data_IF_285765406357
#
_entry.id   IF_285765406357
#
_cell.length_a   1.000
_cell.length_b   1.000
_cell.length_c   1.000
_cell.angle_alpha   90.00
_cell.angle_beta   90.00
_cell.angle_gamma   90.00
#
_symmetry.space_group_name_H-M   'P 1'
#
loop_
_entity.id
_entity.type
_entity.pdbx_description
1 polymer ?
#
# COMPACT_ATOMS: atom_id res chain seq x y z
N UNK A 1 -8.89 54.52 -10.67
CA UNK A 1 -7.99 53.86 -9.82
C UNK A 1 -8.26 52.07 -10.22
N UNK A 2 -7.78 51.88 -10.64
CA UNK A 2 -7.81 50.21 -11.04
C UNK A 2 -6.71 49.35 -10.01
N UNK A 3 -7.19 48.66 -9.02
CA UNK A 3 -7.00 48.02 -7.89
C UNK A 3 -6.59 47.02 -9.12
N UNK A 4 -5.58 46.25 -9.20
CA UNK A 4 -4.83 45.00 -9.48
C UNK A 4 -5.22 44.15 -8.45
N UNK A 5 -6.16 43.41 -8.74
CA UNK A 5 -6.36 42.14 -8.02
C UNK A 5 -5.15 40.72 -8.75
N UNK A 6 -3.55 41.13 -7.91
CA UNK A 6 -3.07 40.41 -7.99
C UNK A 6 -3.06 38.57 -7.45
N UNK A 7 -4.17 37.98 -7.51
CA UNK A 7 -4.63 37.23 -7.40
C UNK A 7 -3.29 35.65 -7.72
N UNK A 8 -2.36 35.87 -6.90
CA UNK A 8 -1.11 35.23 -7.23
C UNK A 8 -1.57 33.71 -7.82
N UNK A 9 -1.39 33.39 -8.66
CA UNK A 9 -1.33 31.95 -9.31
C UNK A 9 -0.91 31.04 -8.39
N UNK A 10 -1.92 30.33 -7.82
CA UNK A 10 -1.14 29.02 -6.45
C UNK A 10 -0.89 28.27 -7.53
N UNK A 11 0.99 27.88 -7.19
CA UNK A 11 1.06 27.26 -8.55
C UNK A 11 0.76 25.58 -7.99
N UNK A 12 0.59 24.70 -9.28
CA UNK A 12 0.24 23.54 -8.94
C UNK A 12 1.13 22.71 -8.34
N UNK A 13 1.02 21.88 -7.59
CA UNK A 13 2.29 21.08 -6.52
C UNK A 13 1.87 19.62 -7.64
N UNK A 14 2.97 19.14 -8.58
CA UNK A 14 2.59 17.86 -9.34
C UNK A 14 2.92 16.66 -8.28
N UNK A 15 2.52 15.60 -7.86
CA UNK A 15 2.64 14.72 -7.63
C UNK A 15 2.18 13.43 -8.03
N UNK A 16 3.97 12.72 -8.17
CA UNK A 16 3.68 11.37 -8.75
C UNK A 16 3.60 10.22 -7.46
N UNK A 17 2.53 9.90 -7.62
CA UNK A 17 2.17 8.83 -6.91
C UNK A 17 2.23 6.95 -7.60
N UNK A 18 3.62 6.16 -7.21
CA UNK A 18 3.88 5.13 -7.34
C UNK A 18 3.41 4.07 -6.63
N UNK A 19 2.15 3.21 -6.80
CA UNK A 19 1.63 2.64 -5.19
C UNK A 19 2.67 0.97 -5.53
N UNK A 20 1.93 0.72 -4.64
CA UNK A 20 2.79 -1.06 -3.99
C UNK A 20 1.60 -1.54 -4.71
N UNK A 21 0.72 -2.16 -5.63
CA UNK A 21 -0.40 -2.53 -6.11
C UNK A 21 0.63 -4.37 -7.14
N UNK A 22 -0.29 -5.47 -6.36
CA UNK A 22 -0.34 -6.18 -7.28
C UNK A 22 -1.37 -7.01 -8.57
N UNK A 23 -0.62 -6.86 -9.73
CA UNK A 23 -1.67 -7.17 -10.81
C UNK A 23 -2.65 -8.15 -10.19
N UNK A 24 -4.15 -7.58 -10.41
CA UNK A 24 -5.64 -8.26 -10.21
C UNK A 24 -5.88 -7.32 -11.17
N UNK A 25 -7.49 -8.48 -11.82
CA UNK A 25 -8.61 -8.34 -12.87
C UNK A 25 -9.36 -7.49 -12.15
N UNK A 26 -9.56 -7.08 -11.01
CA UNK A 26 -9.67 -6.26 -10.18
C UNK A 26 -9.37 -5.26 -9.00
N UNK A 27 -8.94 -4.53 -9.55
CA UNK A 27 -8.21 -3.26 -8.76
C UNK A 27 -8.61 -2.52 -7.92
N UNK A 28 -10.27 -2.50 -8.02
CA UNK A 28 -10.52 -1.60 -6.94
C UNK A 28 -11.15 -2.50 -5.70
N UNK A 29 -11.07 -3.32 -5.57
CA UNK A 29 -10.75 -4.50 -4.57
C UNK A 29 -8.96 -4.41 -3.73
N UNK A 30 -8.55 -3.94 -4.56
CA UNK A 30 -7.23 -3.48 -3.55
C UNK A 30 -6.92 -2.84 -2.48
N UNK A 31 -6.34 -3.34 -1.27
CA UNK A 31 -6.02 -2.32 -0.57
C UNK A 31 -5.58 -1.14 -0.27
N UNK A 32 -4.16 -1.23 -0.94
CA UNK A 32 -3.53 0.05 -1.40
C UNK A 32 -4.32 0.89 -2.32
N UNK A 33 -5.11 0.17 -3.16
CA UNK A 33 -5.83 1.16 -4.06
C UNK A 33 -6.66 2.02 -3.18
N UNK A 34 -7.57 1.15 -1.75
CA UNK A 34 -8.60 1.90 -0.86
C UNK A 34 -7.35 2.67 0.05
N UNK A 35 -6.38 2.52 0.24
CA UNK A 35 -5.19 3.70 1.27
C UNK A 35 -4.85 4.83 0.15
N UNK A 36 -4.61 4.70 -0.93
CA UNK A 36 -4.36 6.10 -1.94
C UNK A 36 -5.79 6.61 -2.40
N UNK A 37 -6.62 6.45 -2.45
CA UNK A 37 -8.17 6.85 -2.48
C UNK A 37 -8.59 8.07 -1.24
N UNK A 38 -8.21 7.15 -0.21
CA UNK A 38 -8.40 7.90 0.98
C UNK A 38 -7.41 9.05 1.41
N UNK A 39 -5.78 9.00 1.21
CA UNK A 39 -4.99 9.94 1.18
C UNK A 39 -5.30 11.33 -0.02
N UNK A 40 -5.21 10.85 -0.95
CA UNK A 40 -6.12 11.73 -2.27
C UNK A 40 -7.45 12.76 -1.40
N UNK A 41 -8.52 11.80 -0.72
CA UNK A 41 -9.85 12.99 -0.27
C UNK A 41 -8.99 13.30 0.68
N UNK A 42 -8.39 12.96 1.70
CA UNK A 42 -7.97 13.13 2.98
C UNK A 42 -6.79 15.07 2.59
N UNK A 43 -5.96 14.70 1.56
CA UNK A 43 -5.11 15.63 1.13
C UNK A 43 -6.04 17.25 0.22
N UNK A 44 -7.10 16.25 -0.13
CA UNK A 44 -7.80 17.29 -0.98
C UNK A 44 -8.80 18.43 -0.19
N UNK A 45 -8.99 17.78 0.80
CA UNK A 45 -9.77 18.72 2.08
C UNK A 45 -8.88 19.75 2.51
N UNK A 46 -7.31 19.42 2.41
CA UNK A 46 -6.63 20.41 3.13
C UNK A 46 -5.76 21.02 1.73
N UNK A 47 -5.11 20.62 1.01
CA UNK A 47 -4.78 21.55 -0.16
C UNK A 47 -5.48 21.12 -1.50
N UNK A 48 -6.12 22.46 -2.06
CA UNK A 48 -6.41 22.58 -4.08
C UNK A 48 -5.10 22.65 -4.72
N UNK A 49 -3.93 22.84 -4.37
CA UNK A 49 -3.73 22.80 -5.28
C UNK A 49 -2.55 21.59 -5.63
N UNK A 50 -2.72 20.34 -5.09
CA UNK A 50 -2.45 19.05 -5.87
C UNK A 50 -2.82 18.57 -6.70
N UNK A 51 -1.78 18.28 -7.47
CA UNK A 51 -2.50 17.16 -8.90
C UNK A 51 -1.59 15.54 -8.80
N UNK A 52 -2.50 14.99 -8.73
CA UNK A 52 -2.08 13.61 -8.77
C UNK A 52 -1.64 12.76 -10.23
N UNK A 53 -0.86 12.46 -9.96
CA UNK A 53 -0.16 11.21 -11.52
C UNK A 53 -0.06 9.84 -10.75
N UNK A 54 -0.67 8.85 -11.50
CA UNK A 54 -0.69 7.88 -10.37
C UNK A 54 -0.25 6.66 -11.85
N UNK A 55 0.72 5.96 -11.19
CA UNK A 55 1.34 4.89 -12.01
C UNK A 55 0.12 3.61 -11.70
N UNK A 56 -0.51 2.94 -13.08
CA UNK A 56 -1.96 1.82 -12.68
C UNK A 56 -1.45 1.35 -13.88
N UNK A 57 -1.73 -0.20 -13.36
CA UNK A 57 -1.67 -1.42 -14.97
C UNK A 57 -3.06 -1.05 -15.68
N UNK A 58 -3.85 -0.65 -15.43
CA UNK A 58 -5.48 -0.68 -16.09
C UNK A 58 -6.26 0.53 -15.44
N UNK A 59 -7.21 1.14 -15.71
CA UNK A 59 -7.94 2.08 -15.26
C UNK A 59 -9.02 2.28 -14.02
N UNK A 60 -8.72 2.76 -13.13
CA UNK A 60 -9.56 2.59 -11.52
C UNK A 60 -10.42 3.68 -11.34
N UNK A 61 -11.72 3.54 -12.03
CA UNK A 61 -12.70 4.30 -11.70
C UNK A 61 -13.22 5.15 -10.29
N UNK A 62 -12.70 4.60 -9.22
CA UNK A 62 -12.72 5.30 -8.24
C UNK A 62 -12.19 6.34 -6.99
N UNK A 63 -10.80 6.45 -8.17
CA UNK A 63 -9.65 7.14 -8.11
C UNK A 63 -9.65 8.40 -9.45
N UNK A 64 -10.75 8.83 -9.92
CA UNK A 64 -11.73 9.58 -11.02
C UNK A 64 -11.83 10.67 -10.48
N UNK A 65 -10.49 11.36 -9.55
CA UNK A 65 -10.84 12.55 -9.15
C UNK A 65 -10.28 13.86 -9.96
N UNK A 66 -10.96 15.27 -10.09
CA UNK A 66 -10.91 15.92 -10.96
C UNK A 66 -9.35 16.76 -11.05
N UNK A 67 -8.61 16.14 -10.12
CA UNK A 67 -7.18 16.47 -10.00
C UNK A 67 -6.20 15.67 -9.60
N UNK A 68 -6.41 13.97 -10.51
CA UNK A 68 -6.05 12.81 -10.55
C UNK A 68 -5.98 12.42 -12.33
N UNK A 69 -4.43 12.30 -12.66
CA UNK A 69 -3.93 11.80 -13.75
C UNK A 69 -3.57 10.13 -13.64
N UNK A 70 -4.41 9.12 -14.20
CA UNK A 70 -4.08 7.61 -13.98
C UNK A 70 -3.10 8.06 -15.98
N UNK A 71 -1.73 7.19 -15.37
CA UNK A 71 -0.86 6.67 -15.95
C UNK A 71 -0.58 5.38 -16.33
N UNK A 72 -1.04 4.77 -17.42
CA UNK A 72 -0.86 3.59 -17.46
C UNK A 72 -0.01 2.97 -17.95
N UNK A 73 0.65 1.54 -17.21
CA UNK A 73 1.73 0.80 -17.49
C UNK A 73 1.21 -0.17 -18.30
N UNK A 74 1.92 -0.79 -19.31
CA UNK A 74 1.21 -2.17 -20.10
C UNK A 74 1.89 -3.09 -19.23
N UNK A 75 1.45 -3.96 -18.22
CA UNK A 75 2.18 -5.25 -18.01
C UNK A 75 1.78 -6.74 -18.62
N UNK A 76 0.88 -6.51 -19.41
CA UNK A 76 0.80 -7.97 -20.42
C UNK A 76 1.80 -8.50 -20.59
N UNK A 77 3.20 -7.64 -21.49
CA UNK A 77 4.27 -8.48 -21.23
C UNK A 77 5.18 -9.04 -20.58
N UNK A 78 4.31 -8.48 -19.26
CA UNK A 78 5.21 -8.76 -17.69
C UNK A 78 4.48 -9.37 -16.41
N UNK A 79 3.86 -10.87 -16.86
CA UNK A 79 2.39 -11.24 -15.71
C UNK A 79 3.37 -11.39 -14.28
N UNK A 80 4.39 -10.50 -13.84
CA UNK A 80 4.64 -10.46 -12.40
C UNK A 80 4.23 -9.12 -11.81
N UNK A 81 4.27 -9.35 -10.51
CA UNK A 81 3.23 -8.34 -9.43
C UNK A 81 4.59 -6.94 -9.97
N UNK A 82 3.88 -5.89 -9.28
CA UNK A 82 4.82 -4.68 -9.60
C UNK A 82 5.96 -4.52 -8.60
N UNK A 83 6.06 -5.56 -7.88
CA UNK A 83 7.27 -5.46 -7.20
C UNK A 83 8.38 -6.29 -7.56
N UNK A 84 8.06 -7.11 -8.62
CA UNK A 84 9.35 -7.87 -9.44
C UNK A 84 10.21 -7.02 -10.22
N UNK A 85 9.43 -6.03 -10.79
CA UNK A 85 9.41 -5.59 -12.08
C UNK A 85 9.65 -3.76 -12.35
N UNK A 86 10.49 -2.79 -12.10
CA UNK A 86 10.65 -2.07 -12.24
C UNK A 86 10.63 -1.43 -13.77
N UNK A 87 9.74 -0.76 -14.10
CA UNK A 87 9.67 -0.15 -15.76
C UNK A 87 10.93 0.47 -15.70
N UNK A 88 11.81 0.62 -16.01
CA UNK A 88 12.49 1.79 -16.18
C UNK A 88 12.50 2.55 -17.56
N UNK A 89 12.06 1.88 -18.75
CA UNK A 89 11.34 2.62 -20.12
C UNK A 89 10.59 3.01 -20.13
N UNK A 90 9.59 2.96 -19.22
CA UNK A 90 8.14 3.43 -18.88
C UNK A 90 8.22 5.00 -18.42
N UNK A 91 8.72 5.01 -17.04
CA UNK A 91 9.46 6.13 -16.53
C UNK A 91 10.26 6.95 -17.51
N UNK A 92 11.00 6.41 -17.89
CA UNK A 92 11.39 7.67 -19.00
C UNK A 92 10.93 7.98 -19.81
N UNK A 93 9.85 7.66 -20.43
CA UNK A 93 9.60 7.50 -21.41
C UNK A 93 8.47 8.65 -21.17
N UNK A 94 7.75 8.28 -19.93
CA UNK A 94 6.98 9.70 -19.12
C UNK A 94 7.87 10.72 -19.21
N UNK A 95 8.73 10.95 -18.60
CA UNK A 95 9.59 11.57 -18.31
C UNK A 95 10.00 13.28 -19.48
N UNK A 96 10.34 12.23 -20.60
CA UNK A 96 11.03 13.01 -22.07
C UNK A 96 9.82 13.46 -22.29
N UNK A 97 8.47 13.04 -22.00
CA UNK A 97 7.05 13.51 -22.66
C UNK A 97 6.93 14.87 -21.64
N UNK A 98 7.58 15.50 -20.81
CA UNK A 98 7.72 16.63 -19.91
C UNK A 98 6.53 16.40 -19.09
N UNK A 99 6.65 15.38 -18.48
CA UNK A 99 6.29 14.95 -17.55
C UNK A 99 7.36 15.74 -16.18
N UNK A 100 6.81 16.37 -15.06
CA UNK A 100 7.82 17.10 -14.43
C UNK A 100 6.81 17.02 -13.06
N UNK A 101 7.29 16.47 -11.60
CA UNK A 101 6.96 16.22 -10.33
C UNK A 101 7.85 17.35 -9.49
N UNK A 102 6.79 18.16 -8.66
CA UNK A 102 7.59 18.54 -7.25
C UNK A 102 7.56 17.45 -5.70
N UNK A 103 6.95 16.23 -6.14
CA UNK A 103 6.43 15.61 -4.94
C UNK A 103 6.66 13.84 -5.71
N UNK A 104 7.26 12.75 -5.14
CA UNK A 104 7.04 11.87 -4.93
C UNK A 104 6.47 10.56 -4.04
N UNK A 105 5.43 10.01 -4.08
CA UNK A 105 4.83 9.50 -3.03
C UNK A 105 5.17 7.98 -3.38
N UNK A 106 5.91 7.43 -2.82
CA UNK A 106 6.19 5.80 -3.36
C UNK A 106 5.59 5.00 -2.37
N UNK A 107 5.17 3.91 -2.58
CA UNK A 107 4.34 2.92 -1.70
C UNK A 107 5.49 1.45 -1.92
N UNK A 108 6.38 1.44 -2.82
CA UNK A 108 7.28 0.54 -2.79
C UNK A 108 8.90 0.89 -2.44
N UNK A 109 9.16 0.28 -2.01
CA UNK A 109 10.71 0.68 -0.90
C UNK A 109 11.59 0.02 -2.19
N UNK A 110 11.79 -0.95 -2.56
CA UNK A 110 12.30 -1.92 -3.38
C UNK A 110 12.44 -1.58 -4.83
N UNK A 111 11.75 -0.41 -5.46
CA UNK A 111 11.74 0.41 -6.86
C UNK A 111 12.49 1.71 -6.26
N UNK A 112 11.85 2.66 -5.18
CA UNK A 112 12.47 4.06 -4.80
C UNK A 112 13.36 3.90 -5.62
N UNK A 113 14.19 3.14 -5.42
CA UNK A 113 15.98 3.42 -5.92
C UNK A 113 16.16 3.60 -7.09
N UNK A 114 15.46 2.65 -7.61
CA UNK A 114 15.52 2.47 -9.15
C UNK A 114 14.80 3.94 -9.92
N UNK A 115 13.74 3.82 -8.85
CA UNK A 115 12.63 5.65 -9.58
C UNK A 115 13.49 6.47 -9.73
N UNK A 116 14.26 6.70 -8.20
CA UNK A 116 14.82 8.12 -8.19
C UNK A 116 16.03 8.15 -9.29
N UNK A 117 17.02 7.19 -9.27
CA UNK A 117 18.28 7.22 -9.90
C UNK A 117 17.65 7.32 -11.54
N UNK A 118 16.41 6.67 -12.08
CA UNK A 118 15.66 6.58 -13.50
C UNK A 118 15.24 8.79 -13.40
N UNK A 119 14.84 9.29 -12.58
CA UNK A 119 14.55 10.75 -12.72
C UNK A 119 15.66 11.57 -12.92
N UNK A 120 16.89 11.01 -12.24
CA UNK A 120 18.12 11.91 -12.16
C UNK A 120 19.02 12.04 -13.22
N UNK A 121 19.00 10.55 -13.95
CA UNK A 121 19.35 10.21 -14.89
C UNK A 121 18.66 11.06 -16.39
N UNK A 122 17.31 11.39 -15.75
CA UNK A 122 16.97 11.52 -17.19
C UNK A 122 16.35 13.12 -17.20
N UNK A 123 16.02 13.29 -16.31
CA UNK A 123 15.82 15.12 -15.53
C UNK A 123 17.11 16.07 -14.82
N UNK A 124 17.94 15.75 -14.45
CA UNK A 124 18.75 15.71 -13.28
C UNK A 124 18.33 16.64 -12.16
N UNK A 125 17.18 16.00 -11.58
CA UNK A 125 16.78 16.46 -10.66
C UNK A 125 15.39 15.96 -9.79
N UNK A 126 15.53 15.28 -8.52
CA UNK A 126 14.83 14.62 -7.69
C UNK A 126 14.06 15.60 -6.72
N UNK A 127 12.74 15.56 -6.60
CA UNK A 127 11.93 15.99 -5.72
C UNK A 127 11.82 14.95 -4.50
N UNK A 128 11.79 15.43 -3.44
CA UNK A 128 11.14 15.16 -1.85
C UNK A 128 10.46 14.02 -2.42
N UNK A 129 10.60 12.52 -1.63
CA UNK A 129 10.30 10.98 -1.75
C UNK A 129 9.59 11.06 -0.39
N UNK A 130 8.41 10.55 -0.08
CA UNK A 130 7.35 10.57 0.30
C UNK A 130 6.77 8.95 0.75
N UNK A 131 6.54 8.09 1.40
CA UNK A 131 5.67 7.30 1.24
C UNK A 131 5.21 6.56 2.34
N UNK A 132 4.21 5.68 2.21
CA UNK A 132 2.94 4.53 3.14
C UNK A 132 4.33 3.53 3.15
N UNK A 133 4.59 2.42 4.26
CA UNK A 133 4.94 1.12 3.56
C UNK A 133 4.58 0.26 5.17
N UNK A 134 3.96 -0.70 4.30
CA UNK A 134 3.23 -1.64 5.37
C UNK A 134 3.69 -3.04 5.35
N UNK A 135 4.46 -3.33 4.01
CA UNK A 135 4.92 -4.80 4.02
C UNK A 135 6.33 -4.46 3.94
N UNK A 136 6.74 -5.48 4.33
CA UNK A 136 8.82 -5.49 4.53
C UNK A 136 9.18 -7.42 4.42
N UNK A 137 10.08 -7.68 3.71
CA UNK A 137 11.21 -8.35 3.36
C UNK A 137 11.36 -9.17 5.06
N UNK A 138 10.92 -9.16 5.89
CA UNK A 138 11.60 -9.84 7.01
C UNK A 138 12.33 -11.17 7.00
N UNK A 139 13.15 -11.31 7.59
CA UNK A 139 13.46 -12.61 7.40
C UNK A 139 12.67 -13.45 8.96
N UNK A 140 12.01 -14.75 8.16
CA UNK A 140 11.64 -15.35 9.16
C UNK A 140 9.80 -15.17 8.88
N UNK A 141 9.30 -13.96 8.53
CA UNK A 141 8.03 -13.97 7.93
C UNK A 141 7.51 -13.87 6.56
N UNK A 142 8.36 -13.91 5.81
CA UNK A 142 8.30 -14.19 4.40
C UNK A 142 9.15 -15.24 3.96
N UNK A 143 8.72 -16.14 3.02
CA UNK A 143 9.52 -16.73 2.19
C UNK A 143 9.82 -16.02 1.15
N UNK A 144 10.70 -15.24 0.91
CA UNK A 144 10.96 -14.22 -0.25
C UNK A 144 12.66 -14.54 -0.05
N UNK A 145 13.10 -13.96 -1.45
CA UNK A 145 14.55 -14.30 -1.83
C UNK A 145 15.31 -13.36 -0.35
N UNK A 146 16.90 -13.32 -0.37
CA UNK A 146 17.29 -13.35 0.70
C UNK A 146 17.51 -12.05 0.61
N UNK A 147 17.57 -11.49 -0.93
CA UNK A 147 17.78 -9.65 -1.16
C UNK A 147 16.82 -8.90 -1.35
N UNK A 148 15.37 -9.40 -0.99
CA UNK A 148 14.65 -8.34 -1.06
C UNK A 148 14.53 -7.82 0.11
N UNK A 149 14.62 -7.77 1.79
CA UNK A 149 15.19 -6.65 2.38
C UNK A 149 15.78 -6.13 2.26
N UNK A 150 17.28 -6.38 1.27
CA UNK A 150 18.38 -5.28 1.38
C UNK A 150 17.72 -4.09 0.13
N UNK A 151 16.97 -4.80 -0.93
CA UNK A 151 16.47 -3.88 -1.71
C UNK A 151 15.26 -2.87 -1.01
N UNK A 152 14.79 -3.73 -0.38
CA UNK A 152 13.49 -2.47 0.68
C UNK A 152 14.33 -1.72 1.16
N UNK A 153 15.93 -1.82 2.14
CA UNK A 153 16.34 -0.58 2.98
C UNK A 153 17.63 0.32 2.00
N UNK A 154 17.85 -0.14 0.68
CA UNK A 154 18.39 0.38 -0.19
C UNK A 154 17.24 1.48 -0.39
N UNK A 155 16.10 1.38 -0.83
CA UNK A 155 15.21 1.86 -1.09
C UNK A 155 14.58 3.44 -0.43
N UNK A 156 14.53 2.46 0.91
CA UNK A 156 14.17 3.33 2.09
C UNK A 156 15.05 4.40 2.09
N UNK A 157 16.44 4.25 1.79
CA UNK A 157 17.72 5.21 1.73
C UNK A 157 17.60 6.58 0.99
N UNK A 158 16.23 6.62 -0.02
CA UNK A 158 15.83 7.23 -0.75
C UNK A 158 14.58 8.40 -0.70
N UNK A 159 14.04 7.79 0.65
CA UNK A 159 13.26 8.66 1.31
C UNK A 159 13.66 10.04 2.21
N UNK A 160 12.65 10.95 1.81
CA UNK A 160 12.65 11.68 3.03
C UNK A 160 12.27 11.36 4.60
N UNK A 161 10.92 11.18 3.97
CA UNK A 161 9.57 10.11 5.03
C UNK A 161 9.25 9.25 4.80
N UNK A 162 9.12 8.31 5.23
CA UNK A 162 8.66 6.78 4.89
C UNK A 162 7.77 6.59 6.16
N UNK A 163 6.28 6.41 6.14
CA UNK A 163 5.43 6.34 7.20
C UNK A 163 5.18 4.85 7.16
N UNK A 164 5.09 3.82 8.34
CA UNK A 164 4.79 3.27 9.09
C UNK A 164 3.45 2.95 10.13
N UNK A 165 3.02 1.81 9.68
CA UNK A 165 1.56 1.52 10.62
C UNK A 165 1.17 1.55 12.02
N UNK A 166 3.39 0.97 12.74
CA UNK A 166 2.75 0.45 14.17
C UNK A 166 4.60 0.92 14.33
N UNK A 167 4.50 1.36 15.57
CA UNK A 167 6.04 1.14 16.74
C UNK A 167 6.73 -0.14 16.19
N UNK A 168 6.25 -1.10 16.29
CA UNK A 168 6.32 -2.66 16.80
C UNK A 168 7.35 -2.89 15.14
N UNK A 169 6.24 -2.34 14.18
CA UNK A 169 6.74 -2.78 12.60
C UNK A 169 8.30 -1.90 12.68
N UNK A 170 8.32 -0.48 12.85
CA UNK A 170 9.50 0.43 12.93
C UNK A 170 10.69 -0.48 13.77
N UNK A 171 10.27 -0.61 15.03
CA UNK A 171 11.85 -2.09 15.57
C UNK A 171 11.64 -3.37 14.71
N UNK A 172 10.85 -3.75 14.77
CA UNK A 172 11.30 -4.88 13.23
C UNK A 172 12.13 -4.66 12.34
N UNK A 173 12.24 -3.68 11.64
CA UNK A 173 12.90 -3.35 10.68
C UNK A 173 14.18 -2.73 10.88
N UNK A 174 14.07 -1.96 11.96
CA UNK A 174 15.43 -1.90 12.35
C UNK A 174 16.50 -2.45 12.83
N UNK A 175 15.99 -3.67 13.99
CA UNK A 175 16.64 -4.58 14.31
C UNK A 175 17.08 -5.77 13.13
N UNK A 176 16.66 -5.97 12.24
CA UNK A 176 16.80 -6.40 11.48
C UNK A 176 17.77 -5.93 10.81
N UNK A 177 17.88 -4.42 10.36
CA UNK A 177 18.82 -3.80 9.82
C UNK A 177 19.92 -3.48 10.31
N UNK A 178 19.76 -3.53 11.61
CA UNK A 178 21.30 -3.40 12.35
C UNK A 178 21.86 -4.80 12.50
N UNK A 179 21.45 -5.70 12.05
CA UNK A 179 21.96 -7.21 11.82
C UNK A 179 23.00 -7.03 10.32
N UNK A 180 22.82 -6.04 9.53
CA UNK A 180 23.43 -6.00 8.12
C UNK A 180 23.94 -4.84 7.65
N UNK A 181 23.71 -3.58 8.79
CA UNK A 181 23.56 -2.39 8.04
C UNK A 181 24.67 -1.76 9.12
N UNK A 182 25.53 -0.63 8.51
CA UNK A 182 26.25 0.14 9.89
C UNK A 182 25.49 1.12 10.66
N UNK A 183 25.86 1.57 11.63
CA UNK A 183 25.01 2.36 12.85
C UNK A 183 24.75 3.77 11.93
N UNK A 184 25.66 3.81 10.82
CA UNK A 184 25.13 5.49 10.47
C UNK A 184 23.95 5.09 8.86
N UNK A 185 23.72 3.66 8.95
CA UNK A 185 22.78 3.92 8.09
C UNK A 185 21.48 3.54 9.12
N UNK A 186 21.59 2.68 9.98
CA UNK A 186 20.35 2.75 11.17
C UNK A 186 20.22 3.95 11.46
N UNK A 187 21.23 4.73 11.82
CA UNK A 187 20.83 6.33 12.39
C UNK A 187 20.02 7.14 11.55
N UNK A 188 19.93 6.81 9.65
CA UNK A 188 19.30 7.73 8.53
C UNK A 188 18.01 6.95 9.01
N UNK A 189 17.77 5.90 8.70
CA UNK A 189 16.92 4.72 8.98
C UNK A 189 15.44 5.17 9.56
N UNK A 190 15.93 5.44 11.07
CA UNK A 190 15.89 5.87 11.94
C UNK A 190 15.04 7.52 12.04
N UNK A 191 15.71 7.98 11.30
CA UNK A 191 15.16 9.73 11.22
C UNK A 191 14.21 9.55 10.02
N UNK A 192 13.98 8.60 8.95
CA UNK A 192 13.26 8.44 7.82
C UNK A 192 11.85 7.85 8.18
N UNK A 193 11.62 6.84 9.05
CA UNK A 193 10.83 5.83 9.41
C UNK A 193 10.01 6.89 10.66
N UNK A 194 8.78 6.62 10.33
CA UNK A 194 7.91 7.61 10.92
C UNK A 194 6.87 6.61 11.54
N UNK A 195 6.36 6.54 12.52
CA UNK A 195 4.96 5.87 12.85
C UNK A 195 3.93 7.06 12.83
N UNK A 196 2.83 5.80 11.68
CA UNK A 196 1.60 6.92 11.36
C UNK A 196 0.69 5.86 11.02
N UNK A 197 -0.61 5.75 11.83
CA UNK A 197 -1.45 4.14 12.01
C UNK A 197 -2.71 5.35 11.03
N UNK A 198 -2.82 3.94 10.05
CA UNK A 198 -3.99 4.22 9.35
C UNK A 198 -5.15 4.66 9.79
N UNK A 199 -5.63 5.50 9.58
CA UNK A 199 -7.59 5.89 9.95
C UNK A 199 -8.40 5.15 9.20
N UNK A 200 -9.49 4.89 9.55
CA UNK A 200 -10.94 4.57 9.44
C UNK A 200 -11.47 6.02 9.19
N UNK A 201 -11.98 5.91 8.06
CA UNK A 201 -13.23 7.05 7.98
C UNK A 201 -14.23 7.07 8.42
N UNK A 202 -15.08 7.81 9.20
CA UNK A 202 -15.93 7.82 10.31
C UNK A 202 -17.60 7.05 9.80
N UNK A 203 -17.09 7.67 8.31
CA UNK A 203 -17.96 7.91 7.28
C UNK A 203 -18.57 5.89 7.11
N UNK A 204 -17.43 4.97 6.68
CA UNK A 204 -17.15 4.13 6.79
C UNK A 204 -17.77 3.01 8.14
N UNK A 205 -17.60 3.33 8.77
CA UNK A 205 -18.03 3.01 10.30
C UNK A 205 -19.83 3.43 10.26
N UNK A 206 -20.56 2.26 10.24
CA UNK A 206 -22.01 2.01 10.20
C UNK A 206 -21.90 2.26 11.32
N UNK A 207 -22.90 3.36 11.32
CA UNK A 207 -23.65 4.04 12.95
C UNK A 207 -24.50 3.44 13.18
N UNK A 208 -25.09 2.39 12.64
CA UNK A 208 -26.70 1.51 13.48
C UNK A 208 -26.37 -0.08 13.07
N UNK A 209 -26.02 -0.22 14.15
CA UNK A 209 -26.27 -2.03 14.72
C UNK A 209 -27.36 -1.51 15.66
N UNK A 210 -28.65 -0.96 15.46
CA UNK A 210 -29.87 -1.72 16.24
C UNK A 210 -30.01 -3.00 15.81
N UNK A 211 -28.85 -4.22 15.76
CA UNK A 211 -28.80 -5.57 16.07
C UNK A 211 -28.97 -5.82 17.27
N UNK A 212 -29.88 -7.25 17.68
CA UNK A 212 -29.91 -7.79 18.53
C UNK A 212 -28.44 -8.57 18.68
N UNK A 213 -28.04 -8.01 19.77
CA UNK A 213 -26.63 -8.97 19.76
C UNK A 213 -25.73 -10.42 18.76
N UNK A 214 -26.02 -10.60 18.25
CA UNK A 214 -25.44 -11.44 17.83
C UNK A 214 -24.23 -12.37 17.72
N UNK A 215 -24.02 -13.85 18.75
CA UNK A 215 -22.82 -13.98 19.02
C UNK A 215 -22.31 -13.90 17.76
N UNK A 216 -21.51 -13.45 16.91
CA UNK A 216 -20.41 -13.79 15.75
C UNK A 216 -19.27 -13.64 15.95
N UNK A 217 -18.44 -14.63 15.78
CA UNK A 217 -16.83 -15.01 15.44
C UNK A 217 -16.51 -14.27 13.94
N UNK A 218 -15.96 -13.76 13.82
CA UNK A 218 -15.52 -12.80 12.39
C UNK A 218 -13.85 -13.35 12.18
N UNK A 219 -13.48 -14.51 11.07
CA UNK A 219 -12.79 -14.20 10.60
C UNK A 219 -12.13 -13.38 9.52
N UNK A 220 -11.62 -12.06 9.68
CA UNK A 220 -11.55 -10.95 8.88
C UNK A 220 -10.38 -10.88 7.74
N UNK A 221 -9.41 -12.10 7.75
CA UNK A 221 -8.77 -12.17 6.90
C UNK A 221 -8.86 -13.36 5.52
N UNK A 222 -8.04 -13.07 4.86
CA UNK A 222 -7.74 -14.42 3.57
C UNK A 222 -7.45 -15.93 4.28
N UNK A 223 -8.00 -17.25 3.89
CA UNK A 223 -7.67 -18.30 4.73
C UNK A 223 -6.20 -18.65 4.10
N UNK A 224 -5.38 -17.76 4.43
CA UNK A 224 -3.77 -18.45 3.80
C UNK A 224 -3.34 -18.68 5.39
N UNK A 225 -2.39 -19.80 4.61
CA UNK A 225 -1.23 -20.73 5.78
C UNK A 225 -0.93 -19.85 6.83
N UNK A 226 -0.45 -18.33 6.40
CA UNK A 226 0.46 -17.61 7.43
C UNK A 226 -0.12 -16.75 8.59
N UNK A 227 -1.91 -16.32 7.88
CA UNK A 227 -2.99 -16.32 8.62
C UNK A 227 -3.51 -17.40 9.69
N UNK A 228 -2.71 -18.51 9.80
CA UNK A 228 -3.39 -19.13 11.07
C UNK A 228 -4.96 -19.46 10.89
N UNK A 229 -5.61 -19.95 9.57
CA UNK A 229 -6.63 -19.94 9.29
C UNK A 229 -7.16 -21.65 9.79
N UNK A 230 -6.30 -22.37 9.64
CA UNK A 230 -6.08 -23.68 9.80
C UNK A 230 -6.78 -23.68 11.62
N UNK A 231 -5.95 -23.02 12.48
CA UNK A 231 -5.91 -23.29 13.75
C UNK A 231 -7.41 -22.66 14.11
N UNK A 232 -7.31 -21.88 13.74
CA UNK A 232 -8.96 -20.48 13.92
C UNK A 232 -10.19 -21.49 13.22
N UNK A 233 -9.77 -22.04 12.57
CA UNK A 233 -10.85 -23.48 12.46
C UNK A 233 -10.68 -24.68 13.57
N UNK A 234 -9.86 -24.87 14.31
CA UNK A 234 -9.88 -25.99 14.83
C UNK A 234 -10.37 -25.36 16.13
N UNK A 235 -9.88 -24.32 16.81
CA UNK A 235 -10.49 -23.14 17.98
C UNK A 235 -11.96 -22.95 17.48
N UNK A 236 -12.65 -23.44 16.56
CA UNK A 236 -14.23 -22.74 15.95
C UNK A 236 -14.84 -24.55 16.83
N UNK A 237 -14.17 -25.52 16.32
CA UNK A 237 -14.28 -26.74 16.71
C UNK A 237 -14.55 -27.07 17.69
N UNK A 238 -13.17 -26.73 18.59
CA UNK A 238 -13.12 -26.77 20.39
C UNK A 238 -14.17 -25.85 20.83
N UNK A 239 -14.56 -25.18 20.70
CA UNK A 239 -15.71 -23.86 21.11
C UNK A 239 -17.05 -24.53 20.57
N UNK A 240 -17.24 -25.03 19.68
CA UNK A 240 -18.87 -25.73 18.86
C UNK A 240 -19.34 -26.99 20.08
N UNK A 241 -17.81 -27.91 20.44
CA UNK A 241 -18.10 -28.92 21.37
C UNK A 241 -18.94 -28.02 22.74
N UNK A 242 -18.29 -27.30 23.24
CA UNK A 242 -18.98 -26.27 24.35
C UNK A 242 -19.55 -25.86 24.73
N UNK A 243 -20.19 -25.00 23.56
CA UNK A 243 -21.32 -24.38 23.23
C UNK A 243 -21.75 -24.37 21.37
N UNK A 244 -22.97 -23.74 21.16
CA UNK A 244 -23.49 -23.84 20.23
C UNK A 244 -24.28 -22.70 19.65
N UNK A 245 -24.33 -21.71 20.57
CA UNK A 245 -25.10 -20.50 20.92
C UNK A 245 -24.09 -19.47 19.66
N UNK A 246 -23.47 -19.63 19.06
CA UNK A 246 -22.33 -18.94 17.53
C UNK A 246 -22.52 -19.17 16.40
N UNK A 247 -22.27 -18.00 15.85
CA UNK A 247 -22.00 -18.29 14.35
C UNK A 247 -20.65 -17.67 13.74
N UNK A 248 -19.88 -18.54 12.79
CA UNK A 248 -18.79 -17.89 12.16
C UNK A 248 -19.06 -17.24 10.94
N UNK A 249 -18.20 -15.93 10.82
CA UNK A 249 -18.05 -15.54 9.38
C UNK A 249 -16.76 -15.48 8.97
N UNK A 250 -16.42 -15.91 8.11
CA UNK A 250 -15.53 -15.90 7.50
C UNK A 250 -15.98 -15.14 5.32
N UNK A 251 -15.41 -13.46 5.25
CA UNK A 251 -16.40 -13.34 4.51
C UNK A 251 -15.28 -13.03 2.98
N UNK A 252 -14.13 -13.68 3.35
CA UNK A 252 -12.99 -13.86 2.46
C UNK A 252 -12.80 -15.49 1.90
N UNK A 253 -14.02 -16.53 2.36
CA UNK A 253 -13.55 -18.03 1.78
C UNK A 253 -13.66 -17.92 0.44
N UNK A 254 -14.96 -17.08 -0.24
CA UNK A 254 -15.56 -17.08 -1.77
C UNK A 254 -14.31 -17.06 -2.78
N UNK A 255 -12.68 -16.36 -2.37
CA UNK A 255 -12.40 -16.28 -3.81
C UNK A 255 -11.45 -17.08 -4.39
N UNK A 256 -11.41 -16.96 -5.43
CA UNK A 256 -10.84 -18.31 -6.30
C UNK A 256 -9.63 -18.30 -6.32
N UNK A 257 -8.92 -19.47 -6.45
CA UNK A 257 -7.17 -19.55 -6.04
C UNK A 257 -7.41 -20.13 -4.72
N UNK A 258 -7.62 -20.76 -3.72
CA UNK A 258 -7.50 -21.29 -2.45
C UNK A 258 -8.07 -22.65 -2.39
N UNK A 259 -6.81 -23.70 -1.84
CA UNK A 259 -7.35 -25.20 -1.67
C UNK A 259 -7.86 -25.11 -0.56
N UNK A 260 -8.79 -24.47 0.13
CA UNK A 260 -9.02 -24.94 1.44
C UNK A 260 -10.49 -25.20 1.16
N UNK A 261 -10.51 -26.89 0.90
CA UNK A 261 -12.01 -27.80 1.01
C UNK A 261 -11.79 -27.63 2.66
N UNK A 262 -12.95 -27.06 3.08
CA UNK A 262 -13.61 -27.33 4.24
C UNK A 262 -14.20 -28.75 4.42
N UNK A 263 -13.96 -30.00 4.68
CA UNK A 263 -14.45 -30.95 4.78
C UNK A 263 -15.03 -30.89 5.90
N UNK A 264 -16.07 -30.14 6.55
CA UNK A 264 -16.66 -30.97 7.34
C UNK A 264 -18.31 -31.43 6.76
N UNK A 265 -18.59 -32.63 6.60
CA UNK A 265 -19.40 -33.49 6.58
C UNK A 265 -20.47 -32.94 7.12
N UNK A 266 -21.28 -32.01 6.32
CA UNK A 266 -22.12 -31.53 7.35
C UNK A 266 -23.09 -30.00 6.85
N UNK A 267 -22.26 -28.99 6.30
CA UNK A 267 -22.25 -28.24 5.69
C UNK A 267 -22.48 -27.34 4.22
N UNK A 268 -23.04 -27.86 3.47
CA UNK A 268 -24.14 -27.45 2.89
C UNK A 268 -25.43 -26.78 2.74
N UNK A 269 -24.89 -25.62 3.13
CA UNK A 269 -25.96 -24.58 2.81
C UNK A 269 -24.80 -23.44 2.39
#
# INVERSE_FOLDING_TARGET
MKLFDDKKKVKTVRVLVYPNITFQEDLEKDSYIQVIKNQISLLNEIRSDLWFYLILPCPVPSLAFDNVTQLYIDFETYPQTMRSNFRVDVIRKMLHRGYDFDLVMSHLPEHTHQLVNTMYNTTHHVPPVFGYCHWWDLKGVVAWPKDSFLQNITGLLEYDRCYLNTQHQKDLVLNQASKTFVPKVINKLNKILTVQHLGVNNSDIVSKINKTPEKVIVFNHRPDTYKHFKQFIAVCDELYKMRQDFKVWIPLLDKPNRDYVITNKGDKQ
#
